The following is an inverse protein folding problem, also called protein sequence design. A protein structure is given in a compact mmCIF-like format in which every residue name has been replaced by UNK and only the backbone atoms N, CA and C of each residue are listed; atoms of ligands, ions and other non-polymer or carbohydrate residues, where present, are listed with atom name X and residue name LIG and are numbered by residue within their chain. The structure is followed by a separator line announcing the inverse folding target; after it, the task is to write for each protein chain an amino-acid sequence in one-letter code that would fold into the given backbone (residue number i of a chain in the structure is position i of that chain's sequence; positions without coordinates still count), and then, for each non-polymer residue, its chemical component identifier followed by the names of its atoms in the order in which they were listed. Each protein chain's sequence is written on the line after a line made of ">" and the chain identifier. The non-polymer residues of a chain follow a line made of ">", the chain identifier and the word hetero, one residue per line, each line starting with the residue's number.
data_IF_908874780499
#
_entry.id   IF_908874780499
#
_cell.length_a   1.000
_cell.length_b   1.000
_cell.length_c   1.000
_cell.angle_alpha   90.00
_cell.angle_beta   90.00
_cell.angle_gamma   90.00
#
_symmetry.space_group_name_H-M   'P 1'
#
loop_
_entity.id
_entity.type
_entity.pdbx_description
1 polymer ?
#
# COMPACT_ATOMS: atom_id res chain seq x y z
N UNK A 1 48.91 -41.87 12.63
CA UNK A 1 48.04 -40.83 13.30
C UNK A 1 47.05 -40.41 12.17
N UNK A 2 46.63 -40.83 11.02
CA UNK A 2 45.49 -41.08 10.63
C UNK A 2 44.36 -41.27 10.52
N UNK A 3 44.36 -42.25 11.45
CA UNK A 3 42.95 -43.06 11.45
C UNK A 3 42.01 -42.32 13.09
N UNK A 4 43.12 -41.72 13.89
CA UNK A 4 42.04 -41.01 15.17
C UNK A 4 41.50 -39.86 14.55
N UNK A 5 42.15 -39.16 13.89
CA UNK A 5 41.54 -38.00 12.83
C UNK A 5 40.19 -38.43 12.12
N UNK A 6 39.77 -39.48 11.42
CA UNK A 6 39.16 -39.84 11.26
C UNK A 6 37.77 -39.38 11.70
N UNK A 7 37.83 -40.76 12.79
CA UNK A 7 36.97 -41.31 13.90
C UNK A 7 36.55 -39.71 14.51
N UNK A 8 37.24 -38.95 15.04
CA UNK A 8 36.90 -37.84 16.11
C UNK A 8 36.08 -36.93 14.83
N UNK A 9 35.89 -36.99 13.54
CA UNK A 9 35.67 -36.05 12.40
C UNK A 9 33.82 -36.40 12.36
N UNK A 10 33.89 -37.93 12.31
CA UNK A 10 32.48 -38.59 11.55
C UNK A 10 31.79 -38.07 12.95
N UNK A 11 32.61 -38.85 14.25
CA UNK A 11 31.70 -38.21 15.71
C UNK A 11 30.98 -37.12 15.57
N UNK A 12 32.05 -36.34 15.34
CA UNK A 12 31.40 -34.88 15.24
C UNK A 12 30.26 -34.48 14.37
N UNK A 13 29.99 -34.96 13.15
CA UNK A 13 28.85 -34.86 12.39
C UNK A 13 28.07 -35.77 12.85
N UNK A 14 27.93 -36.85 13.25
CA UNK A 14 26.71 -36.97 13.89
C UNK A 14 26.32 -36.86 14.70
N UNK A 15 27.26 -35.92 16.15
CA UNK A 15 26.77 -35.35 16.85
C UNK A 15 25.95 -33.80 16.80
N UNK A 16 26.76 -33.23 15.70
CA UNK A 16 26.02 -31.72 15.44
C UNK A 16 24.36 -32.69 14.19
N UNK A 17 24.30 -33.77 14.35
CA UNK A 17 23.11 -34.30 13.20
C UNK A 17 22.25 -34.12 14.53
N UNK A 18 22.36 -35.26 15.44
CA UNK A 18 21.93 -35.88 16.38
C UNK A 18 20.78 -34.72 17.12
N UNK A 19 22.03 -33.12 17.71
CA UNK A 19 22.03 -32.33 18.27
C UNK A 19 20.54 -30.92 17.61
N UNK A 20 20.94 -31.01 16.38
CA UNK A 20 19.83 -30.53 15.67
C UNK A 20 18.18 -31.07 15.63
N UNK A 21 18.41 -32.47 16.38
CA UNK A 21 16.84 -33.14 15.69
C UNK A 21 15.65 -32.54 16.76
N UNK A 22 14.43 -31.84 16.31
CA UNK A 22 13.83 -31.14 17.36
C UNK A 22 13.45 -32.28 18.57
N UNK A 23 13.57 -33.39 18.04
CA UNK A 23 13.21 -34.81 19.03
C UNK A 23 14.05 -35.38 19.81
N UNK A 24 13.88 -35.56 21.36
CA UNK A 24 15.09 -36.50 21.76
C UNK A 24 15.59 -37.61 21.05
N UNK A 25 16.79 -37.54 20.57
CA UNK A 25 18.15 -38.57 20.04
C UNK A 25 18.97 -39.07 21.34
N UNK A 26 19.27 -40.06 21.00
CA UNK A 26 20.35 -40.68 22.21
C UNK A 26 21.15 -41.94 20.90
N UNK A 27 22.20 -41.69 21.54
CA UNK A 27 23.48 -42.41 20.58
C UNK A 27 24.01 -43.24 21.94
N UNK A 28 23.93 -44.94 21.33
CA UNK A 28 24.25 -45.81 22.58
C UNK A 28 25.75 -46.33 21.92
N UNK A 29 26.62 -47.04 23.02
CA UNK A 29 27.50 -47.91 22.32
C UNK A 29 27.08 -49.38 21.96
N UNK A 30 27.60 -50.37 21.82
CA UNK A 30 27.22 -51.64 22.05
C UNK A 30 26.99 -52.64 23.48
N UNK A 31 27.85 -51.52 24.33
CA UNK A 31 27.57 -52.12 26.04
C UNK A 31 26.28 -51.12 26.56
N UNK A 32 25.90 -50.60 25.69
CA UNK A 32 24.43 -49.36 25.90
C UNK A 32 24.89 -48.60 27.24
N UNK A 33 25.58 -48.28 26.96
CA UNK A 33 26.12 -46.52 27.08
C UNK A 33 25.92 -45.55 26.26
N UNK A 34 25.58 -44.15 26.62
CA UNK A 34 25.21 -43.41 26.10
C UNK A 34 25.97 -42.72 25.92
N UNK A 35 26.61 -42.14 24.45
CA UNK A 35 27.45 -41.95 24.08
C UNK A 35 27.47 -40.59 23.84
N UNK A 36 25.86 -40.10 23.33
CA UNK A 36 25.38 -38.57 22.76
C UNK A 36 24.21 -38.53 22.88
N UNK A 37 23.60 -37.71 23.77
CA UNK A 37 22.00 -37.59 24.22
C UNK A 37 21.74 -35.91 23.45
N UNK A 38 20.85 -35.52 22.54
CA UNK A 38 20.68 -34.42 22.32
C UNK A 38 20.14 -33.06 23.25
N UNK A 39 19.98 -32.07 23.33
CA UNK A 39 19.26 -31.33 24.04
C UNK A 39 18.23 -31.45 24.69
N UNK A 40 17.28 -31.88 23.97
CA UNK A 40 15.95 -32.46 23.83
C UNK A 40 16.17 -33.90 24.85
N UNK A 41 16.48 -34.76 24.48
CA UNK A 41 16.95 -36.07 25.64
C UNK A 41 17.38 -35.70 26.78
N UNK A 42 18.35 -34.34 26.84
CA UNK A 42 19.13 -34.31 28.43
C UNK A 42 18.13 -33.26 28.77
N UNK A 43 16.94 -32.04 28.63
CA UNK A 43 15.75 -31.69 29.04
C UNK A 43 14.60 -32.39 29.49
N UNK A 44 14.04 -33.68 28.49
CA UNK A 44 13.19 -34.00 29.19
C UNK A 44 13.32 -35.45 30.05
N UNK A 45 14.99 -36.00 29.83
CA UNK A 45 14.96 -37.20 30.21
C UNK A 45 15.68 -36.96 31.49
N UNK A 46 16.56 -36.04 31.49
CA UNK A 46 17.64 -35.94 32.84
C UNK A 46 18.78 -36.70 32.69
N UNK A 47 19.21 -36.88 30.74
CA UNK A 47 20.35 -38.29 30.70
C UNK A 47 21.34 -37.50 30.71
N UNK A 48 22.73 -38.35 31.06
CA UNK A 48 24.26 -37.85 30.85
C UNK A 48 24.54 -39.00 29.91
N UNK A 49 25.80 -38.12 29.66
CA UNK A 49 27.15 -39.35 28.62
C UNK A 49 27.45 -40.20 29.61
N UNK A 50 27.77 -41.22 29.09
CA UNK A 50 28.64 -42.23 29.65
C UNK A 50 27.47 -43.06 30.68
N UNK A 51 26.61 -42.75 31.15
CA UNK A 51 25.39 -43.31 31.77
C UNK A 51 25.22 -44.26 30.85
N UNK A 52 24.90 -45.95 31.87
CA UNK A 52 23.84 -47.03 31.01
C UNK A 52 22.51 -46.62 31.32
N UNK A 53 21.86 -46.94 29.58
CA UNK A 53 20.73 -46.52 29.40
C UNK A 53 19.93 -47.79 30.02
N UNK A 54 19.81 -48.69 30.82
CA UNK A 54 19.19 -49.53 31.58
C UNK A 54 19.36 -49.20 33.01
N UNK A 55 20.31 -48.16 33.11
CA UNK A 55 20.35 -47.62 34.71
C UNK A 55 19.63 -46.43 35.21
N UNK A 56 19.68 -45.46 33.98
CA UNK A 56 18.30 -44.29 33.54
C UNK A 56 17.34 -44.31 33.19
N UNK A 57 16.62 -45.67 32.72
CA UNK A 57 15.31 -46.06 32.37
C UNK A 57 15.03 -46.61 32.68
N UNK A 58 13.63 -46.39 33.63
CA UNK A 58 12.78 -46.99 34.31
C UNK A 58 12.14 -48.46 33.90
N UNK A 59 12.29 -48.45 32.48
CA UNK A 59 11.30 -49.74 31.92
C UNK A 59 11.92 -50.76 32.07
N UNK A 60 11.76 -51.98 31.59
CA UNK A 60 11.72 -53.30 31.76
C UNK A 60 13.88 -53.38 31.27
N UNK A 61 14.50 -53.71 31.93
CA UNK A 61 15.81 -53.88 31.76
C UNK A 61 16.03 -54.88 30.70
N UNK A 62 15.35 -55.97 30.67
CA UNK A 62 15.15 -57.11 29.47
C UNK A 62 14.72 -56.71 28.15
N UNK A 63 13.41 -56.12 28.26
CA UNK A 63 12.65 -55.61 27.29
C UNK A 63 13.30 -54.45 26.55
N UNK A 64 14.75 -53.43 27.55
CA UNK A 64 15.32 -53.01 26.62
C UNK A 64 16.87 -53.75 26.11
N UNK A 65 17.09 -54.69 26.56
CA UNK A 65 18.20 -55.60 26.17
C UNK A 65 18.08 -56.00 25.11
N UNK A 66 17.06 -56.79 24.79
CA UNK A 66 16.21 -57.48 23.95
C UNK A 66 16.05 -56.47 22.30
N UNK A 67 15.54 -55.19 23.01
CA UNK A 67 15.32 -54.75 21.67
C UNK A 67 16.75 -53.90 21.18
N UNK A 68 17.26 -53.69 22.03
CA UNK A 68 19.15 -53.37 21.61
C UNK A 68 19.93 -54.18 20.76
N UNK A 69 19.89 -55.47 21.39
CA UNK A 69 20.44 -56.50 20.59
C UNK A 69 19.83 -56.63 19.08
N UNK A 70 18.18 -56.63 19.03
CA UNK A 70 17.23 -56.79 17.49
C UNK A 70 17.86 -55.72 16.98
N UNK A 71 18.06 -54.33 17.30
CA UNK A 71 18.70 -53.02 16.59
C UNK A 71 19.78 -53.26 15.90
N UNK A 72 20.74 -53.84 16.72
CA UNK A 72 22.38 -54.24 16.69
C UNK A 72 22.06 -55.14 15.39
N UNK A 73 21.72 -56.35 15.46
CA UNK A 73 21.30 -57.53 14.40
C UNK A 73 20.55 -56.57 13.61
N UNK A 74 19.75 -55.90 13.11
CA UNK A 74 19.01 -55.90 11.96
C UNK A 74 19.11 -54.55 11.56
N UNK A 75 18.53 -54.25 10.70
CA UNK A 75 18.73 -53.41 9.31
C UNK A 75 16.94 -52.31 9.34
N UNK A 76 16.53 -52.62 9.76
CA UNK A 76 14.90 -52.03 10.36
C UNK A 76 15.15 -51.38 11.68
N UNK A 77 14.51 -50.11 11.65
CA UNK A 77 14.01 -49.82 13.17
C UNK A 77 12.93 -50.36 14.07
N UNK A 78 13.37 -51.06 15.45
CA UNK A 78 12.86 -51.14 16.06
C UNK A 78 12.23 -50.63 17.38
N UNK A 79 10.50 -50.63 17.29
CA UNK A 79 10.36 -49.71 18.42
C UNK A 79 10.46 -50.22 19.46
N UNK A 80 10.38 -49.32 20.11
CA UNK A 80 10.73 -49.60 21.67
C UNK A 80 10.17 -48.27 22.57
N UNK A 81 9.31 -48.85 23.94
CA UNK A 81 9.10 -47.78 24.60
C UNK A 81 9.80 -47.68 26.04
N UNK A 82 10.23 -46.69 25.95
CA UNK A 82 11.36 -46.10 27.66
C UNK A 82 10.39 -45.05 28.28
N UNK A 83 10.46 -45.64 29.80
CA UNK A 83 10.04 -44.87 30.64
C UNK A 83 11.34 -44.31 31.36
N UNK A 84 11.25 -42.94 31.87
CA UNK A 84 12.44 -42.14 32.91
C UNK A 84 11.27 -41.40 33.67
N UNK A 85 11.75 -41.88 35.01
CA UNK A 85 10.68 -41.59 36.05
C UNK A 85 9.36 -41.81 35.75
N UNK A 86 8.57 -40.95 35.86
CA UNK A 86 7.17 -40.93 35.43
C UNK A 86 6.50 -40.76 34.17
N UNK A 87 7.80 -40.80 33.14
CA UNK A 87 7.52 -40.24 31.81
C UNK A 87 7.59 -41.54 31.09
N UNK A 88 6.80 -41.90 30.04
CA UNK A 88 6.81 -43.01 28.89
C UNK A 88 6.49 -42.64 27.87
N UNK A 89 8.15 -42.85 26.88
CA UNK A 89 8.08 -42.34 25.35
C UNK A 89 8.57 -43.26 24.56
N UNK A 90 7.74 -42.94 23.30
CA UNK A 90 8.09 -44.35 22.36
C UNK A 90 9.55 -43.86 21.58
N UNK A 91 10.20 -44.76 21.15
CA UNK A 91 11.21 -44.45 20.48
C UNK A 91 11.50 -45.48 19.26
N UNK A 92 12.01 -45.03 18.16
CA UNK A 92 12.62 -46.22 16.98
C UNK A 92 14.40 -46.14 17.52
N UNK A 93 14.95 -47.56 17.58
CA UNK A 93 15.51 -48.28 17.62
C UNK A 93 16.98 -48.60 15.99
N UNK A 94 17.53 -47.82 15.28
CA UNK A 94 18.39 -48.67 14.43
C UNK A 94 19.93 -48.68 14.81
N UNK A 95 20.55 -49.49 14.04
CA UNK A 95 21.55 -49.27 13.97
C UNK A 95 22.61 -48.66 13.49
N UNK A 96 23.58 -48.22 14.03
CA UNK A 96 24.50 -47.06 12.99
C UNK A 96 25.67 -47.85 12.88
N UNK A 97 26.29 -47.88 11.78
CA UNK A 97 27.52 -48.90 11.46
C UNK A 97 28.69 -48.28 12.40
N UNK A 98 29.63 -49.00 12.81
CA UNK A 98 30.80 -48.84 12.91
C UNK A 98 31.74 -47.62 12.82
N UNK A 99 32.23 -46.72 13.47
CA UNK A 99 33.06 -46.02 13.10
C UNK A 99 34.28 -46.44 12.80
N UNK A 100 34.98 -45.63 11.70
CA UNK A 100 36.51 -46.38 10.91
C UNK A 100 37.45 -46.81 12.89
N UNK A 101 37.49 -47.82 12.46
CA UNK A 101 38.24 -48.32 13.74
C UNK A 101 37.55 -48.69 14.97
N UNK A 102 36.44 -48.67 14.81
CA UNK A 102 35.50 -49.41 15.70
C UNK A 102 34.97 -50.61 15.47
N UNK A 103 35.13 -51.92 16.49
CA UNK A 103 34.83 -53.14 15.87
C UNK A 103 33.46 -53.42 16.33
N UNK A 104 32.33 -52.61 16.43
CA UNK A 104 31.23 -52.66 17.10
C UNK A 104 29.71 -51.55 16.42
N UNK A 105 29.09 -51.93 16.28
CA UNK A 105 28.11 -50.68 15.64
C UNK A 105 27.37 -49.89 16.83
N UNK A 106 27.15 -49.08 16.73
CA UNK A 106 26.04 -48.52 17.43
C UNK A 106 24.53 -48.26 17.52
N UNK A 107 24.23 -47.74 18.39
CA UNK A 107 22.30 -47.72 18.31
C UNK A 107 21.97 -46.50 18.82
N UNK A 108 21.20 -45.58 17.18
CA UNK A 108 20.79 -44.53 17.73
C UNK A 108 19.02 -44.98 17.64
N UNK A 109 18.75 -44.09 19.26
CA UNK A 109 17.34 -43.82 19.39
C UNK A 109 16.99 -42.63 19.27
N UNK A 110 15.67 -42.51 18.32
CA UNK A 110 14.82 -41.42 18.09
C UNK A 110 13.86 -41.36 19.18
N UNK A 111 13.07 -40.81 19.51
CA UNK A 111 11.94 -40.69 19.99
C UNK A 111 10.77 -40.45 18.41
N UNK A 112 9.50 -40.95 19.21
CA UNK A 112 8.17 -40.75 17.96
C UNK A 112 7.72 -39.10 18.43
N UNK A 113 7.48 -38.42 17.29
CA UNK A 113 6.74 -37.56 17.77
C UNK A 113 5.72 -37.71 18.72
N UNK A 114 5.62 -36.30 19.72
CA UNK A 114 4.62 -36.68 20.23
C UNK A 114 3.22 -37.14 19.90
N UNK A 115 1.91 -37.96 20.70
CA UNK A 115 0.58 -37.76 19.91
C UNK A 115 0.15 -36.97 19.64
N UNK A 116 -0.10 -36.68 18.61
CA UNK A 116 -1.36 -35.23 18.34
C UNK A 116 -0.65 -34.43 17.60
N UNK A 117 1.16 -34.48 17.58
CA UNK A 117 1.90 -33.35 16.65
C UNK A 117 1.79 -32.79 15.68
N UNK A 118 1.68 -33.93 14.57
CA UNK A 118 1.31 -34.04 13.38
C UNK A 118 -0.49 -33.48 13.33
N UNK A 119 -1.25 -33.60 14.00
CA UNK A 119 -2.48 -33.25 14.13
C UNK A 119 -2.39 -31.68 14.16
N UNK A 120 -1.84 -31.34 15.11
CA UNK A 120 -1.63 -29.85 15.53
C UNK A 120 -0.91 -29.35 14.10
N UNK A 121 0.07 -29.78 13.79
CA UNK A 121 0.58 -29.45 12.71
C UNK A 121 0.01 -29.40 11.66
N UNK A 122 -0.80 -29.98 10.80
CA UNK A 122 -1.69 -29.54 9.95
C UNK A 122 -2.64 -28.95 10.30
N UNK A 123 -3.27 -28.25 11.53
CA UNK A 123 -4.67 -27.39 12.32
C UNK A 123 -4.39 -26.11 12.04
N UNK A 124 -2.52 -26.32 12.00
CA UNK A 124 -1.99 -24.50 12.33
C UNK A 124 -1.54 -24.35 10.73
N UNK A 125 -1.23 -25.28 9.95
CA UNK A 125 -0.62 -25.13 8.91
C UNK A 125 -2.32 -24.66 7.72
N UNK A 126 -3.58 -25.31 7.89
CA UNK A 126 -4.71 -24.85 7.62
C UNK A 126 -5.55 -23.35 8.01
N UNK A 127 -5.30 -23.11 9.61
CA UNK A 127 -5.16 -22.21 10.17
C UNK A 127 -4.63 -20.89 9.64
N UNK A 128 -2.71 -21.21 9.02
CA UNK A 128 -2.22 -20.12 8.65
C UNK A 128 -2.92 -19.92 6.96
N UNK A 129 -3.32 -20.77 6.53
CA UNK A 129 -3.87 -20.88 4.91
C UNK A 129 -4.77 -19.93 4.36
N UNK A 130 -5.73 -20.38 5.63
CA UNK A 130 -6.93 -19.08 5.88
C UNK A 130 -7.02 -17.91 6.34
N UNK A 131 -5.87 -17.53 7.11
CA UNK A 131 -5.71 -16.28 7.50
C UNK A 131 -4.83 -15.73 6.29
N UNK A 132 -4.63 -16.30 5.48
CA UNK A 132 -3.57 -15.97 4.39
C UNK A 132 -4.84 -15.34 3.76
N UNK A 133 -5.42 -16.02 3.27
CA UNK A 133 -6.97 -15.82 2.46
C UNK A 133 -7.67 -15.13 2.70
N UNK A 134 -8.04 -14.58 3.82
CA UNK A 134 -8.95 -13.43 4.73
C UNK A 134 -7.71 -12.72 4.37
N UNK A 135 -6.69 -12.16 4.55
CA UNK A 135 -5.84 -11.31 4.40
C UNK A 135 -5.76 -10.89 2.89
N UNK A 136 -5.90 -11.28 2.02
CA UNK A 136 -5.54 -11.08 0.51
C UNK A 136 -6.83 -10.86 0.18
N UNK A 137 -7.86 -11.49 0.85
CA UNK A 137 -9.55 -10.81 0.69
C UNK A 137 -9.55 -9.34 0.94
N UNK A 138 -9.29 -9.08 2.37
CA UNK A 138 -9.30 -7.53 2.64
C UNK A 138 -8.20 -6.51 2.11
N UNK A 139 -7.52 -7.11 1.53
CA UNK A 139 -6.12 -6.03 0.71
C UNK A 139 -6.93 -5.50 -0.22
N UNK A 140 -7.41 -6.91 -0.83
CA UNK A 140 -8.32 -6.02 -1.98
C UNK A 140 -9.55 -5.46 -1.63
N UNK A 141 -10.46 -5.49 -1.21
CA UNK A 141 -11.22 -4.60 -0.23
C UNK A 141 -10.93 -3.69 -0.32
N UNK A 142 -10.16 -3.14 0.10
CA UNK A 142 -8.96 -1.94 1.16
C UNK A 142 -9.06 -1.14 -0.42
N UNK A 143 -8.19 -1.62 -0.97
CA UNK A 143 -7.84 -1.22 -3.07
C UNK A 143 -9.23 -0.50 -3.44
N UNK A 144 -10.25 -1.49 -4.00
CA UNK A 144 -11.36 -1.39 -3.69
C UNK A 144 -11.59 0.08 -3.16
N UNK A 145 -11.90 0.05 -1.86
CA UNK A 145 -12.34 0.97 -1.36
C UNK A 145 -11.34 2.91 -1.50
N UNK A 146 -10.65 2.41 -1.68
CA UNK A 146 -9.31 3.54 -1.78
C UNK A 146 -9.93 3.92 -3.35
N UNK A 147 -10.02 3.09 -4.20
CA UNK A 147 -10.57 3.63 -5.90
C UNK A 147 -11.36 4.13 -6.00
N UNK A 148 -12.59 3.95 -5.55
CA UNK A 148 -13.91 4.67 -5.29
C UNK A 148 -13.70 5.60 -4.25
N UNK A 149 -13.27 5.75 -2.98
CA UNK A 149 -12.76 6.86 -2.34
C UNK A 149 -12.13 8.27 -3.15
N UNK A 150 -10.91 7.99 -4.07
CA UNK A 150 -10.38 8.87 -4.46
C UNK A 150 -11.46 9.29 -5.95
N UNK A 151 -11.97 8.27 -6.32
CA UNK A 151 -13.28 8.82 -7.21
C UNK A 151 -14.33 9.90 -7.18
N UNK A 152 -14.80 9.10 -6.08
CA UNK A 152 -15.74 10.40 -5.08
C UNK A 152 -14.94 11.61 -4.98
N UNK A 153 -13.83 11.81 -4.11
CA UNK A 153 -13.03 12.90 -4.06
C UNK A 153 -12.86 13.46 -5.16
N UNK A 154 -12.39 13.24 -6.51
CA UNK A 154 -12.43 13.45 -7.79
C UNK A 154 -13.80 14.08 -8.44
N UNK A 155 -14.96 13.48 -8.27
CA UNK A 155 -15.81 14.31 -8.72
C UNK A 155 -16.51 14.52 -7.71
N UNK A 156 -16.45 15.04 -6.40
CA UNK A 156 -17.11 16.44 -5.49
C UNK A 156 -15.70 17.78 -5.01
N UNK A 157 -14.57 17.31 -6.21
CA UNK A 157 -14.17 18.39 -6.40
C UNK A 157 -13.67 18.77 -7.65
N UNK A 158 -14.21 18.54 -8.61
CA UNK A 158 -14.07 18.91 -10.48
C UNK A 158 -15.36 18.91 -11.14
N UNK A 159 -15.53 19.91 -11.83
CA UNK A 159 -16.28 20.02 -12.56
C UNK A 159 -16.28 19.11 -14.07
N UNK A 160 -16.84 18.38 -13.81
CA UNK A 160 -17.52 17.21 -14.68
C UNK A 160 -17.44 17.69 -16.47
N UNK A 161 -17.53 18.79 -16.53
CA UNK A 161 -17.06 19.24 -18.39
C UNK A 161 -15.87 19.92 -18.56
N UNK A 162 -15.27 20.36 -17.57
CA UNK A 162 -13.67 21.31 -17.94
C UNK A 162 -13.07 20.18 -17.47
N UNK A 163 -13.02 19.48 -16.19
CA UNK A 163 -12.24 19.01 -15.51
C UNK A 163 -11.20 20.06 -14.36
N UNK A 164 -11.37 21.11 -14.57
CA UNK A 164 -11.23 22.43 -13.76
C UNK A 164 -11.50 21.92 -12.12
N UNK A 165 -10.99 22.27 -10.90
CA UNK A 165 -11.66 22.47 -9.32
C UNK A 165 -13.34 23.12 -9.68
N UNK A 166 -14.13 22.75 -9.33
CA UNK A 166 -15.39 22.96 -9.36
C UNK A 166 -16.12 24.58 -8.56
N UNK A 167 -16.92 25.16 -8.12
CA UNK A 167 -16.90 26.20 -7.62
C UNK A 167 -16.50 26.23 -5.61
N UNK A 168 -17.15 24.72 -5.24
CA UNK A 168 -16.80 24.88 -3.76
C UNK A 168 -15.72 24.13 -3.63
N UNK A 169 -14.75 23.19 -4.16
CA UNK A 169 -13.52 23.06 -3.85
C UNK A 169 -12.72 24.28 -3.91
N UNK A 170 -12.77 24.90 -5.73
CA UNK A 170 -11.91 26.01 -5.56
C UNK A 170 -12.08 27.58 -4.28
N UNK A 171 -12.77 27.26 -4.01
CA UNK A 171 -13.24 28.42 -2.37
C UNK A 171 -13.03 27.71 -1.58
N UNK A 172 -13.31 26.37 -1.27
CA UNK A 172 -12.23 25.77 -0.23
C UNK A 172 -10.92 25.82 -0.52
N UNK A 173 -10.34 25.58 -1.14
CA UNK A 173 -8.41 25.55 -1.26
C UNK A 173 -8.41 27.11 -1.06
N UNK A 174 -8.94 27.93 -1.75
CA UNK A 174 -8.78 29.63 -1.55
C UNK A 174 -8.74 30.06 0.08
N UNK A 175 -10.12 30.00 0.62
CA UNK A 175 -10.08 30.16 2.20
C UNK A 175 -9.40 29.27 2.89
N UNK A 176 -9.21 28.27 2.77
CA UNK A 176 -8.62 26.82 3.53
C UNK A 176 -6.62 27.56 2.89
N UNK A 177 -6.53 28.46 2.41
CA UNK A 177 -5.02 28.52 1.98
C UNK A 177 -4.83 29.81 2.52
N UNK A 178 -5.99 31.07 2.45
CA UNK A 178 -5.92 32.17 2.66
C UNK A 178 -5.34 32.33 4.46
N UNK A 179 -6.58 31.10 5.20
CA UNK A 179 -6.43 31.04 6.63
C UNK A 179 -5.16 30.94 7.53
N UNK A 180 -4.47 29.72 6.42
CA UNK A 180 -3.19 28.88 6.76
C UNK A 180 -1.51 30.26 6.48
N UNK A 181 -2.06 31.06 5.82
CA UNK A 181 -1.10 31.87 5.47
C UNK A 181 0.05 31.44 4.08
N UNK A 182 -0.82 30.15 3.85
CA UNK A 182 0.15 29.42 2.53
C UNK A 182 -0.44 30.02 1.09
N UNK A 183 -1.00 30.78 0.93
CA UNK A 183 -1.66 31.67 0.04
C UNK A 183 -1.79 32.97 0.05
N UNK A 184 -0.79 33.87 -0.88
CA UNK A 184 -0.12 35.10 -1.30
C UNK A 184 -0.49 34.98 -2.88
N UNK A 185 -0.93 36.24 -3.47
CA UNK A 185 -1.69 36.74 -4.39
C UNK A 185 -2.84 37.51 -4.74
N UNK A 186 -2.95 37.01 -6.26
CA UNK A 186 -4.45 37.94 -6.71
C UNK A 186 -5.56 36.71 -7.18
N UNK A 187 -6.97 36.76 -6.26
CA UNK A 187 -8.17 36.20 -6.66
C UNK A 187 -8.73 37.03 -8.21
N UNK A 188 -8.90 36.12 -9.39
CA UNK A 188 -9.46 36.74 -10.82
C UNK A 188 -10.67 35.80 -10.50
N UNK A 189 -11.58 36.92 -11.00
CA UNK A 189 -13.00 36.35 -11.48
C UNK A 189 -13.15 37.12 -12.91
N UNK A 190 -13.56 35.72 -14.19
CA UNK A 190 -13.58 35.36 -15.26
C UNK A 190 -14.78 35.18 -15.52
N UNK A 191 -15.55 36.11 -16.42
CA UNK A 191 -16.43 35.59 -17.41
C UNK A 191 -16.47 35.84 -18.64
N UNK A 192 -17.41 34.77 -19.19
CA UNK A 192 -17.02 34.50 -20.97
C UNK A 192 -17.82 35.53 -21.88
N UNK A 193 -17.42 36.78 -22.30
CA UNK A 193 -17.94 37.77 -23.34
C UNK A 193 -18.91 36.57 -24.54
N UNK A 194 -20.09 37.26 -24.87
CA UNK A 194 -20.92 36.16 -25.82
C UNK A 194 -21.36 34.84 -25.59
N UNK A 195 -21.03 34.29 -24.64
CA UNK A 195 -21.00 32.88 -24.28
C UNK A 195 -22.90 32.23 -24.75
N UNK A 196 -23.94 33.08 -24.34
CA UNK A 196 -24.72 32.58 -24.27
C UNK A 196 -25.04 32.50 -26.06
N UNK A 197 -24.81 34.18 -26.59
CA UNK A 197 -25.15 33.97 -28.16
C UNK A 197 -24.29 32.55 -28.84
N UNK A 198 -23.45 31.98 -28.57
CA UNK A 198 -23.16 30.66 -28.88
C UNK A 198 -23.82 29.59 -28.52
N UNK A 199 -24.47 29.76 -27.38
CA UNK A 199 -25.53 28.26 -27.17
C UNK A 199 -26.75 28.61 -27.62
N UNK A 200 -27.24 29.65 -27.87
CA UNK A 200 -28.33 29.92 -28.66
C UNK A 200 -28.56 30.02 -30.49
N UNK A 201 -26.94 30.34 -30.97
CA UNK A 201 -27.08 29.56 -32.36
C UNK A 201 -26.59 28.74 -32.67
N UNK A 202 -25.75 27.99 -31.99
CA UNK A 202 -24.76 26.82 -32.25
C UNK A 202 -25.12 25.35 -31.13
N UNK A 203 -26.14 25.84 -30.36
CA UNK A 203 -26.70 24.64 -29.21
C UNK A 203 -25.55 24.31 -28.39
N UNK A 204 -26.15 23.82 -26.84
CA UNK A 204 -25.14 23.65 -26.25
C UNK A 204 -24.19 23.05 -26.03
N UNK A 205 -23.72 22.11 -27.46
CA UNK A 205 -22.68 20.99 -27.62
C UNK A 205 -21.46 22.17 -27.56
N UNK A 206 -21.40 23.51 -28.72
CA UNK A 206 -20.73 24.26 -29.01
C UNK A 206 -20.30 25.22 -27.87
N UNK A 207 -21.33 25.46 -26.69
CA UNK A 207 -20.90 26.32 -25.79
C UNK A 207 -20.15 25.26 -24.81
N UNK A 208 -20.29 23.85 -24.27
CA UNK A 208 -19.46 22.96 -24.02
C UNK A 208 -17.92 23.04 -24.83
N UNK A 209 -18.60 22.87 -25.97
CA UNK A 209 -16.58 22.37 -26.51
C UNK A 209 -15.57 24.27 -26.80
N UNK A 210 -16.71 24.81 -26.29
CA UNK A 210 -15.79 26.41 -26.02
C UNK A 210 -15.21 26.72 -24.01
N UNK A 211 -16.62 25.93 -23.51
CA UNK A 211 -15.96 25.68 -21.67
C UNK A 211 -14.75 25.03 -21.22
N UNK A 212 -14.44 24.31 -22.46
CA UNK A 212 -13.65 22.78 -22.40
C UNK A 212 -11.79 23.80 -23.35
N UNK A 213 -12.20 24.64 -24.20
CA UNK A 213 -11.27 24.68 -25.08
C UNK A 213 -10.35 26.40 -24.04
N UNK A 214 -11.58 27.13 -23.31
CA UNK A 214 -10.99 28.20 -22.81
C UNK A 214 -10.25 27.31 -20.91
N UNK A 215 -11.24 26.33 -20.35
CA UNK A 215 -10.45 25.64 -19.39
C UNK A 215 -9.30 25.16 -19.63
N UNK A 216 -8.73 24.30 -20.55
CA UNK A 216 -7.76 24.14 -21.33
C UNK A 216 -6.24 25.44 -21.67
N UNK A 217 -7.01 26.49 -22.06
CA UNK A 217 -6.32 27.74 -22.13
C UNK A 217 -5.80 28.18 -20.77
N UNK A 218 -7.04 28.53 -20.05
CA UNK A 218 -6.42 29.38 -18.50
C UNK A 218 -5.78 27.88 -17.92
N UNK A 219 -5.65 26.38 -17.69
CA UNK A 219 -4.68 25.78 -17.24
C UNK A 219 -3.57 25.87 -18.05
N UNK A 220 -3.17 26.11 -19.15
CA UNK A 220 -1.61 26.36 -20.04
C UNK A 220 -0.92 27.44 -19.56
N UNK A 221 -2.03 28.84 -18.99
CA UNK A 221 -1.36 30.23 -18.88
C UNK A 221 -1.42 30.04 -17.52
N UNK A 222 -1.35 29.04 -16.53
CA UNK A 222 -0.81 29.00 -14.76
C UNK A 222 0.39 28.05 -14.89
N UNK A 223 0.72 28.70 -13.60
CA UNK A 223 2.31 28.60 -13.22
C UNK A 223 1.96 27.80 -12.20
N UNK A 224 3.12 26.95 -11.36
CA UNK A 224 3.50 25.98 -10.27
C UNK A 224 2.24 26.70 -8.99
N UNK A 225 1.67 25.90 -8.35
CA UNK A 225 1.32 26.84 -6.97
C UNK A 225 -0.41 27.49 -7.43
N UNK A 226 -0.39 28.11 -8.95
CA UNK A 226 -1.38 28.93 -9.21
C UNK A 226 -2.98 27.71 -9.33
N UNK A 227 -3.79 28.28 -8.78
CA UNK A 227 -5.05 27.37 -8.85
C UNK A 227 -6.56 27.91 -10.19
N UNK A 228 -6.96 27.11 -10.66
CA UNK A 228 -7.99 27.55 -11.45
C UNK A 228 -9.43 26.95 -11.16
N UNK A 229 -10.38 27.18 -11.07
CA UNK A 229 -11.67 26.42 -11.22
C UNK A 229 -12.94 27.08 -12.18
N UNK A 230 -14.10 26.41 -12.12
CA UNK A 230 -15.15 27.17 -12.63
C UNK A 230 -16.38 27.06 -11.71
N UNK A 231 -16.52 28.61 -11.36
CA UNK A 231 -17.97 28.70 -10.64
C UNK A 231 -19.44 28.64 -10.74
N UNK A 232 -19.55 28.30 -12.38
CA UNK A 232 -20.93 28.31 -12.67
C UNK A 232 -20.70 28.76 -14.31
N UNK A 233 -21.74 28.26 -14.84
CA UNK A 233 -22.15 28.83 -16.52
C UNK A 233 -20.65 28.81 -16.95
N UNK A 234 -20.72 30.07 -17.56
CA UNK A 234 -19.29 30.73 -17.89
C UNK A 234 -18.05 31.27 -17.14
N UNK A 235 -18.73 31.31 -15.60
CA UNK A 235 -18.16 31.65 -14.84
C UNK A 235 -16.34 31.35 -14.83
N UNK A 236 -15.55 31.59 -14.34
CA UNK A 236 -13.95 30.81 -14.14
C UNK A 236 -13.38 31.83 -12.50
N UNK A 237 -12.77 31.32 -11.88
CA UNK A 237 -12.02 31.99 -10.87
C UNK A 237 -10.92 31.34 -10.80
N UNK A 238 -9.36 32.12 -10.88
CA UNK A 238 -8.55 31.93 -10.81
C UNK A 238 -7.61 32.30 -9.53
N UNK A 239 -7.03 31.74 -9.03
CA UNK A 239 -5.11 32.10 -7.77
C UNK A 239 -4.26 32.79 -8.41
N UNK A 240 -3.95 33.59 -8.66
CA UNK A 240 -2.60 33.75 -9.47
C UNK A 240 -1.54 33.86 -8.19
N UNK A 241 -0.64 32.48 -7.69
CA UNK A 241 0.42 33.23 -6.40
C UNK A 241 1.48 33.87 -6.79
N UNK A 242 1.52 34.73 -5.91
CA UNK A 242 2.37 35.50 -5.54
C UNK A 242 2.82 36.33 -6.11
N UNK A 243 0.84 37.15 -7.26
CA UNK A 243 0.86 38.31 -7.83
C UNK A 243 0.55 39.53 -7.19
N UNK A 244 1.03 40.54 -7.36
CA UNK A 244 1.18 41.55 -6.40
C UNK A 244 1.16 42.77 -7.55
N UNK A 245 0.67 44.08 -7.52
CA UNK A 245 0.04 45.11 -7.88
C UNK A 245 1.08 45.78 -9.10
N UNK A 246 2.33 45.51 -9.05
CA UNK A 246 3.22 45.17 -10.03
C UNK A 246 3.44 44.22 -11.50
N UNK A 247 2.83 43.17 -10.88
CA UNK A 247 3.21 42.08 -11.61
C UNK A 247 2.12 41.55 -12.16
N UNK A 248 0.63 41.82 -11.78
CA UNK A 248 -0.65 41.46 -12.27
C UNK A 248 -1.32 42.00 -13.62
N UNK A 249 -0.99 43.16 -13.87
CA UNK A 249 -0.96 44.09 -15.39
C UNK A 249 -0.48 43.42 -16.45
N UNK A 250 0.44 42.35 -16.46
CA UNK A 250 1.00 41.43 -17.57
C UNK A 250 0.46 40.54 -17.55
N UNK A 251 0.25 39.69 -16.46
CA UNK A 251 -0.49 38.70 -16.13
C UNK A 251 -1.77 38.60 -16.84
N UNK A 252 -2.65 39.82 -16.63
CA UNK A 252 -4.06 39.92 -17.01
C UNK A 252 -3.58 40.13 -18.63
N UNK A 253 -2.73 40.57 -18.75
CA UNK A 253 -2.95 40.96 -20.60
C UNK A 253 -2.07 39.51 -21.45
N UNK A 254 -1.74 38.78 -20.93
CA UNK A 254 -1.41 37.49 -20.96
C UNK A 254 -2.54 36.66 -20.76
N UNK A 255 -3.57 36.14 -20.30
CA UNK A 255 -4.97 35.75 -20.18
C UNK A 255 -5.39 36.39 -21.18
N UNK A 256 -5.74 37.91 -20.94
CA UNK A 256 -7.15 38.15 -21.81
C UNK A 256 -6.58 37.64 -23.78
N UNK A 257 -5.31 38.06 -24.04
CA UNK A 257 -4.68 37.84 -25.22
C UNK A 257 -4.82 36.48 -25.12
N UNK A 258 -4.64 35.17 -25.12
CA UNK A 258 -4.82 33.43 -24.96
C UNK A 258 -5.86 33.25 -24.58
N UNK A 259 -7.50 34.34 -24.10
CA UNK A 259 -8.47 34.10 -23.97
C UNK A 259 -9.33 34.53 -24.93
N UNK A 260 -8.83 35.69 -26.26
CA UNK A 260 -9.33 36.25 -27.56
C UNK A 260 -8.72 34.94 -28.52
N UNK A 261 -8.16 34.34 -28.35
CA UNK A 261 -7.76 33.54 -29.57
C UNK A 261 -9.07 32.75 -30.11
N UNK A 262 -9.19 32.90 -31.45
CA UNK A 262 -10.05 32.39 -32.18
C UNK A 262 -10.50 30.84 -31.83
N UNK A 263 -12.06 30.46 -31.24
CA UNK A 263 -12.58 29.46 -31.32
C UNK A 263 -12.94 28.51 -32.16
N UNK A 264 -12.87 27.33 -33.34
CA UNK A 264 -13.05 26.78 -33.75
C UNK A 264 -13.83 25.50 -34.02
N UNK A 265 -14.94 25.29 -34.38
CA UNK A 265 -15.60 24.15 -34.07
C UNK A 265 -15.92 23.16 -35.65
N UNK A 266 -15.96 21.80 -35.86
CA UNK A 266 -15.61 21.05 -36.93
C UNK A 266 -17.31 20.71 -36.51
N UNK A 267 -18.36 21.04 -37.56
CA UNK A 267 -19.84 20.82 -37.74
C UNK A 267 -20.12 19.30 -38.65
N UNK A 268 -19.36 19.62 -39.72
CA UNK A 268 -19.25 18.02 -40.26
C UNK A 268 -17.75 17.87 -40.97
N UNK A 269 -17.52 16.82 -40.86
CA UNK A 269 -16.26 16.05 -41.75
C UNK A 269 -15.76 16.89 -42.65
N UNK A 270 -14.68 17.95 -42.68
CA UNK A 270 -13.86 18.96 -43.52
C UNK A 270 -14.60 20.70 -43.12
N UNK A 271 -15.95 20.67 -42.36
CA UNK A 271 -16.56 21.68 -42.04
C UNK A 271 -16.04 22.64 -40.98
N UNK A 272 -15.43 23.18 -41.11
CA UNK A 272 -15.17 24.27 -39.77
C UNK A 272 -15.85 25.41 -39.42
N UNK A 273 -16.67 26.10 -38.34
CA UNK A 273 -17.42 27.13 -37.78
C UNK A 273 -16.44 27.48 -36.81
N UNK A 274 -16.68 29.31 -37.31
CA UNK A 274 -16.04 29.95 -35.88
C UNK A 274 -16.91 30.31 -34.96
N UNK A 275 -16.40 29.83 -33.90
CA UNK A 275 -18.02 30.51 -32.68
C UNK A 275 -17.29 31.94 -32.28
N UNK A 276 -18.26 32.74 -32.69
CA UNK A 276 -18.27 33.84 -32.11
C UNK A 276 -18.28 33.65 -30.74
N UNK A 277 -16.92 34.34 -30.15
CA UNK A 277 -16.95 34.55 -28.29
C UNK A 277 -15.90 35.82 -28.43
N UNK A 278 -16.04 36.46 -27.59
CA UNK A 278 -15.67 37.76 -27.58
C UNK A 278 -14.42 38.48 -26.32
N UNK A 279 -13.87 36.85 -25.99
CA UNK A 279 -12.97 36.99 -25.06
C UNK A 279 -13.88 36.69 -23.79
N UNK A 280 -13.00 37.42 -22.89
CA UNK A 280 -13.58 37.61 -21.28
C UNK A 280 -13.13 39.10 -20.71
N UNK A 281 -14.36 38.99 -19.87
CA UNK A 281 -13.84 40.08 -18.80
C UNK A 281 -13.57 39.81 -17.78
N UNK A 282 -12.70 39.88 -16.98
CA UNK A 282 -11.49 39.89 -16.32
C UNK A 282 -11.52 40.93 -15.44
N UNK A 283 -12.32 41.01 -13.73
CA UNK A 283 -11.82 41.24 -12.34
C UNK A 283 -10.62 40.75 -11.57
N UNK A 284 -9.94 41.73 -10.90
CA UNK A 284 -8.77 40.97 -10.29
C UNK A 284 -9.03 41.65 -8.63
N UNK A 285 -8.66 40.96 -7.92
CA UNK A 285 -8.55 41.73 -6.06
C UNK A 285 -7.09 41.18 -6.01
N UNK A 286 -6.33 41.59 -5.00
CA UNK A 286 -4.85 41.42 -4.54
C UNK A 286 -4.78 41.41 -3.18
N UNK A 287 -4.64 40.05 -2.63
CA UNK A 287 -4.40 39.70 -0.87
C UNK A 287 -3.42 40.57 -1.14
N UNK A 288 -3.05 41.40 0.69
CA UNK A 288 -4.37 41.44 1.52
C UNK A 288 -4.55 42.74 1.26
N UNK A 289 -4.50 43.71 0.30
CA UNK A 289 -5.00 45.13 -0.14
C UNK A 289 -6.40 45.33 -0.60
N UNK A 290 -6.97 44.20 -1.10
CA UNK A 290 -8.35 44.50 -1.66
C UNK A 290 -9.41 44.05 -0.68
N UNK A 291 -8.81 42.85 0.46
CA UNK A 291 -9.34 41.74 1.33
C UNK A 291 -8.65 41.29 1.88
N UNK A 292 -8.67 40.44 3.24
CA UNK A 292 -8.47 39.10 3.96
C UNK A 292 -8.90 37.75 3.48
N UNK A 293 -9.93 38.08 2.79
CA UNK A 293 -10.84 36.90 2.95
C UNK A 293 -11.50 36.14 1.88
N UNK A 294 -11.65 35.21 1.41
CA UNK A 294 -12.06 34.81 -0.05
C UNK A 294 -12.82 35.68 -0.26
N UNK A 295 -14.24 35.83 0.38
CA UNK A 295 -15.69 36.27 0.75
C UNK A 295 -15.41 38.05 -0.07
N UNK A 296 -14.20 38.50 0.42
CA UNK A 296 -13.82 40.14 0.50
C UNK A 296 -13.48 39.71 -0.87
N UNK A 297 -12.32 39.48 -1.28
CA UNK A 297 -11.75 39.11 -3.23
C UNK A 297 -12.54 38.89 -3.90
N UNK A 298 -13.48 37.99 -3.41
CA UNK A 298 -14.37 37.37 -4.49
C UNK A 298 -15.43 38.72 -4.85
N UNK A 299 -15.80 39.47 -3.82
CA UNK A 299 -17.00 40.47 -4.48
C UNK A 299 -15.99 41.44 -4.99
N UNK A 300 -15.09 41.92 -4.38
CA UNK A 300 -14.20 43.11 -5.48
C UNK A 300 -13.42 42.64 -6.68
N UNK A 301 -13.57 41.13 -6.88
CA UNK A 301 -13.24 40.82 -8.16
C UNK A 301 -14.13 40.97 -9.23
N UNK A 302 -15.33 40.36 -8.54
CA UNK A 302 -16.45 40.31 -9.72
C UNK A 302 -17.12 41.65 -10.01
N UNK A 303 -17.29 42.65 -8.71
CA UNK A 303 -17.12 43.74 -9.20
C UNK A 303 -16.58 44.65 -10.47
N UNK A 304 -15.30 44.26 -9.95
CA UNK A 304 -14.19 44.85 -11.44
C UNK A 304 -14.40 44.04 -12.77
N UNK A 305 -14.61 42.96 -12.54
CA UNK A 305 -14.92 42.28 -13.63
C UNK A 305 -16.37 42.81 -14.51
N UNK A 306 -17.01 42.81 -13.71
CA UNK A 306 -18.49 43.76 -13.96
C UNK A 306 -17.88 44.87 -14.42
N UNK A 307 -17.51 45.94 -13.84
CA UNK A 307 -16.87 47.43 -14.71
C UNK A 307 -15.95 46.70 -16.11
N UNK A 308 -15.11 46.05 -16.26
CA UNK A 308 -14.55 45.18 -17.68
C UNK A 308 -15.06 44.97 -18.62
N UNK A 309 -16.94 44.68 -18.36
CA UNK A 309 -17.74 43.90 -19.45
C UNK A 309 -18.35 45.16 -20.76
N UNK A 310 -17.92 44.74 -21.81
CA UNK A 310 -18.70 45.52 -22.72
C UNK A 310 -19.68 46.65 -22.66
N UNK A 311 -19.77 47.79 -23.08
CA UNK A 311 -21.26 48.78 -22.79
C UNK A 311 -22.37 47.85 -23.18
N UNK A 312 -22.52 47.57 -24.14
CA UNK A 312 -23.69 46.71 -24.51
C UNK A 312 -24.68 45.54 -23.29
N UNK A 313 -23.43 45.23 -22.74
CA UNK A 313 -23.88 44.43 -21.87
C UNK A 313 -24.52 45.09 -20.16
N UNK A 314 -23.55 46.13 -19.86
CA UNK A 314 -23.63 46.69 -18.55
C UNK A 314 -25.91 47.41 -18.27
N UNK A 315 -26.46 47.25 -19.34
CA UNK A 315 -27.46 47.68 -19.30
C UNK A 315 -28.66 46.61 -19.14
N UNK A 316 -28.40 45.60 -18.65
CA UNK A 316 -29.52 44.23 -18.88
C UNK A 316 -29.43 43.86 -17.15
N UNK A 317 -30.78 44.19 -16.59
CA UNK A 317 -30.50 43.58 -15.32
C UNK A 317 -30.42 42.02 -15.16
N UNK A 318 -29.77 41.06 -15.27
CA UNK A 318 -29.80 39.94 -14.73
C UNK A 318 -30.55 39.67 -13.41
N UNK A 319 -31.60 38.93 -13.77
CA UNK A 319 -32.39 38.35 -12.46
C UNK A 319 -31.21 37.16 -11.80
N UNK A 320 -30.45 37.82 -10.66
CA UNK A 320 -29.90 37.04 -10.01
C UNK A 320 -30.79 36.05 -9.01
N UNK A 321 -31.51 34.76 -9.67
CA UNK A 321 -32.40 33.77 -9.08
C UNK A 321 -30.80 33.09 -8.32
N UNK A 322 -31.03 33.79 -7.07
CA UNK A 322 -30.67 33.20 -5.18
C UNK A 322 -31.23 31.96 -5.38
N UNK A 323 -31.06 30.98 -5.52
CA UNK A 323 -31.38 29.23 -4.98
C UNK A 323 -30.13 28.18 -3.98
#
# INVERSE_FOLDING_TARGET
>A
MTQQSGTAFALSLIAQSIERSPQAAILLDCSRRILLANREARRLHGLTTRALLPAVATSDSCGIARGLAQALCGTRAIPMKLSFGSTTQAFQAWRVDPLPGEKHGMVMLKADPAPGAAARLRSLTAAHAEAEERLAIAEEERQRLRRTAAQLDTIAKTDMLTGLLNAHAFRLRCASGLARGDLDGALLFVDLNGFKPVNDRFGHAAGDHVLRLVARTLRAALGEGDLVGRLGGDEFGLWLRGADAESLPDRLADLRAALAQPITRERQPGVTVLLPHGGAAIGAAVWPADGRRYEDLLATADHRMYADKPETRRDRPESRSRA
#
